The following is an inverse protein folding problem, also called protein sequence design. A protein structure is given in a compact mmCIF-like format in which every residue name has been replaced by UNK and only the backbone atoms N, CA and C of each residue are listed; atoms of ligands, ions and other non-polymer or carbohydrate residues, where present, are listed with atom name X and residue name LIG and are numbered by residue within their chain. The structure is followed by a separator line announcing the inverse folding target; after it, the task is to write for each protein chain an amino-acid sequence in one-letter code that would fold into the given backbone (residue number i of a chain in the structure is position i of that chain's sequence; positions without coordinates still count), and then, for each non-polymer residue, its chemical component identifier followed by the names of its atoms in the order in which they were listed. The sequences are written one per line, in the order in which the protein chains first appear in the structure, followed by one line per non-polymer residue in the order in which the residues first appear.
data_IF_813171628988
#
_entry.id   IF_813171628988
#
_cell.length_a   1.000
_cell.length_b   1.000
_cell.length_c   1.000
_cell.angle_alpha   90.00
_cell.angle_beta   90.00
_cell.angle_gamma   90.00
#
_symmetry.space_group_name_H-M   'P 1'
#
loop_
_entity.id
_entity.type
_entity.pdbx_description
1 polymer ?
#
# COMPACT_ATOMS: atom_id res chain seq x y z
N UNK A 1 7.12 -21.66 7.77
CA UNK A 1 7.50 -20.29 7.96
C UNK A 1 7.96 -20.53 9.18
N UNK A 2 9.22 -19.53 9.28
CA UNK A 2 10.07 -19.19 10.82
C UNK A 2 8.26 -18.47 11.62
N UNK A 3 8.00 -18.59 12.78
CA UNK A 3 7.55 -17.85 13.55
C UNK A 3 7.87 -16.30 13.76
N UNK A 4 7.33 -15.14 14.27
CA UNK A 4 7.89 -14.25 14.80
C UNK A 4 8.75 -14.59 15.68
N UNK A 5 9.90 -13.55 15.65
CA UNK A 5 10.67 -13.71 16.92
C UNK A 5 10.38 -13.21 18.40
N UNK A 6 10.04 -14.01 19.23
CA UNK A 6 10.05 -13.67 21.10
C UNK A 6 11.00 -12.97 21.44
N UNK A 7 10.77 -12.00 22.05
CA UNK A 7 11.38 -11.31 22.87
C UNK A 7 12.88 -11.97 23.29
N UNK A 8 12.14 -13.14 24.14
CA UNK A 8 13.68 -14.12 24.78
C UNK A 8 14.77 -14.95 23.57
N UNK A 9 14.16 -15.13 22.30
CA UNK A 9 14.65 -15.20 21.28
C UNK A 9 16.25 -14.05 20.88
N UNK A 10 15.31 -13.18 20.91
CA UNK A 10 16.07 -12.13 20.43
C UNK A 10 17.24 -11.88 21.47
N UNK A 11 16.69 -12.37 22.68
CA UNK A 11 17.69 -11.99 24.22
C UNK A 11 19.16 -12.90 23.79
N UNK A 12 18.35 -14.31 23.80
CA UNK A 12 19.54 -15.00 23.21
C UNK A 12 20.50 -15.31 21.97
N UNK A 13 19.65 -14.69 20.71
CA UNK A 13 20.35 -14.45 19.67
C UNK A 13 21.44 -13.16 19.62
N UNK A 14 21.14 -12.57 20.85
CA UNK A 14 22.11 -11.13 21.45
C UNK A 14 23.28 -11.26 21.82
N UNK A 15 23.03 -12.46 23.15
CA UNK A 15 23.88 -12.98 23.96
C UNK A 15 24.44 -13.91 22.99
N UNK A 16 24.77 -14.50 22.18
CA UNK A 16 25.48 -15.65 21.37
C UNK A 16 26.05 -14.81 20.16
N UNK A 17 25.72 -13.36 20.11
CA UNK A 17 26.29 -12.78 19.12
C UNK A 17 25.42 -12.87 17.41
N UNK A 18 24.76 -13.57 17.74
CA UNK A 18 23.78 -13.84 16.13
C UNK A 18 22.92 -12.26 15.50
N UNK A 19 22.44 -11.73 16.53
CA UNK A 19 21.99 -10.25 16.35
C UNK A 19 22.46 -9.35 17.28
N UNK A 20 23.25 -8.04 16.38
CA UNK A 20 23.57 -7.27 16.73
C UNK A 20 23.11 -5.68 16.46
N UNK A 21 22.20 -5.64 15.83
CA UNK A 21 21.10 -4.70 15.66
C UNK A 21 20.01 -4.90 15.11
N UNK A 22 18.89 -3.75 15.86
CA UNK A 22 17.36 -3.71 16.07
C UNK A 22 16.57 -2.50 14.74
N UNK A 23 15.88 -2.54 13.70
CA UNK A 23 15.81 -1.49 13.37
C UNK A 23 14.31 -1.25 13.45
N UNK A 24 14.12 -0.25 14.31
CA UNK A 24 12.95 0.32 14.88
C UNK A 24 12.05 0.71 14.01
N UNK A 25 10.78 0.65 13.46
CA UNK A 25 10.62 1.56 12.35
C UNK A 25 9.11 1.73 12.77
N UNK A 26 8.61 2.58 12.44
CA UNK A 26 7.69 3.44 12.16
C UNK A 26 7.03 3.44 10.19
N UNK A 27 5.60 3.44 9.47
CA UNK A 27 5.46 3.75 8.52
C UNK A 27 5.02 5.13 8.36
N UNK A 28 6.00 5.75 7.63
CA UNK A 28 5.76 6.84 7.27
C UNK A 28 4.05 7.14 6.31
N UNK A 29 3.89 8.54 6.08
CA UNK A 29 2.57 8.88 5.04
C UNK A 29 2.88 8.47 3.19
N UNK A 30 3.69 7.65 3.47
CA UNK A 30 3.96 7.70 1.68
C UNK A 30 3.85 5.98 1.61
N UNK A 31 4.33 5.17 3.07
CA UNK A 31 4.58 3.65 2.99
C UNK A 31 5.64 3.12 3.21
N UNK A 32 6.62 4.11 3.98
CA UNK A 32 7.80 3.63 3.67
C UNK A 32 8.32 3.38 5.05
N UNK A 33 8.89 2.65 5.49
CA UNK A 33 9.88 2.32 6.43
C UNK A 33 10.93 3.18 6.92
N UNK A 34 10.51 4.28 8.11
CA UNK A 34 11.29 4.69 8.52
C UNK A 34 11.42 4.69 10.11
N UNK A 35 12.49 5.09 10.41
CA UNK A 35 13.18 4.86 11.98
C UNK A 35 14.74 4.81 12.24
N UNK A 36 15.08 3.88 12.86
CA UNK A 36 16.62 4.46 13.57
C UNK A 36 17.49 2.87 13.69
N UNK A 37 18.62 2.28 13.94
CA UNK A 37 19.12 1.44 14.21
C UNK A 37 19.65 1.53 15.08
N UNK A 38 19.35 0.27 16.21
CA UNK A 38 19.88 0.44 17.40
C UNK A 38 21.04 -0.93 17.70
N UNK A 39 22.16 -0.51 18.61
CA UNK A 39 22.75 -1.86 18.55
C UNK A 39 22.28 -2.59 19.64
N UNK A 40 21.60 -3.91 19.61
CA UNK A 40 20.78 -4.95 20.07
C UNK A 40 20.78 -4.95 22.27
N UNK A 41 21.99 -4.13 22.39
CA UNK A 41 21.93 -4.24 24.00
C UNK A 41 21.02 -2.63 24.18
N UNK A 42 21.27 -1.75 23.49
CA UNK A 42 20.43 -0.26 23.87
C UNK A 42 19.43 -0.75 23.48
N UNK A 43 18.88 -1.41 22.33
CA UNK A 43 17.65 -1.57 22.58
C UNK A 43 16.63 -2.53 23.36
N UNK A 44 17.39 -3.75 24.29
CA UNK A 44 16.95 -4.35 24.93
C UNK A 44 16.73 -3.49 26.43
N UNK A 45 17.86 -2.93 26.47
CA UNK A 45 17.86 -1.73 27.75
C UNK A 45 17.09 -0.81 27.87
N UNK A 46 16.79 0.01 26.76
CA UNK A 46 16.24 1.43 26.89
C UNK A 46 14.72 1.27 25.79
N UNK A 47 15.19 1.01 24.24
CA UNK A 47 14.20 0.99 23.25
C UNK A 47 12.94 -0.07 23.45
N UNK A 48 13.33 -0.71 23.83
CA UNK A 48 11.89 -1.90 23.94
C UNK A 48 10.82 -1.24 24.59
N UNK A 49 10.62 -0.49 25.63
CA UNK A 49 9.59 -0.27 25.93
C UNK A 49 9.15 1.16 25.29
N UNK A 50 9.84 1.91 24.85
CA UNK A 50 9.39 3.38 23.93
C UNK A 50 11.03 4.12 22.98
N UNK A 51 10.75 4.50 22.37
CA UNK A 51 11.91 5.59 21.60
C UNK A 51 11.55 6.55 21.12
N UNK A 52 11.74 7.84 20.52
CA UNK A 52 11.11 9.18 20.35
C UNK A 52 11.35 8.80 18.42
N UNK A 53 10.87 9.92 17.97
CA UNK A 53 11.19 10.82 16.46
C UNK A 53 10.46 12.07 16.52
N UNK A 54 11.23 12.88 15.54
CA UNK A 54 10.42 13.83 14.92
C UNK A 54 8.69 14.25 14.70
N UNK A 55 8.10 14.55 15.45
CA UNK A 55 6.76 14.67 14.70
C UNK A 55 6.63 15.15 13.43
N UNK A 56 8.07 15.65 12.41
CA UNK A 56 7.55 16.02 11.30
C UNK A 56 7.47 14.51 10.66
N UNK A 57 8.04 13.59 10.84
CA UNK A 57 7.79 12.44 10.12
C UNK A 57 6.37 11.91 9.15
N UNK A 58 5.23 12.67 9.62
CA UNK A 58 3.98 12.42 9.25
C UNK A 58 3.35 13.81 8.72
N UNK A 59 4.38 14.53 8.42
CA UNK A 59 4.14 15.79 7.58
C UNK A 59 5.38 16.30 6.21
N UNK A 60 5.80 15.30 5.73
CA UNK A 60 6.97 15.17 4.72
C UNK A 60 6.40 14.98 3.90
N UNK A 61 6.82 15.19 2.34
CA UNK A 61 6.87 14.66 1.29
C UNK A 61 7.44 13.95 0.49
N UNK A 62 7.50 13.05 -0.61
CA UNK A 62 8.67 12.26 -1.23
C UNK A 62 9.59 12.17 -1.09
N UNK A 63 10.26 13.55 -0.97
CA UNK A 63 12.13 14.01 -0.81
C UNK A 63 12.27 14.14 0.14
N UNK A 64 10.97 14.26 1.42
CA UNK A 64 11.62 14.62 2.82
C UNK A 64 11.68 16.00 3.03
N UNK A 65 11.35 16.50 2.11
CA UNK A 65 10.75 18.15 2.92
C UNK A 65 9.53 18.16 3.90
N UNK A 66 9.96 19.04 4.96
CA UNK A 66 9.20 19.74 5.56
C UNK A 66 8.29 20.58 5.03
N UNK A 67 7.23 20.70 4.21
CA UNK A 67 6.41 21.74 3.66
C UNK A 67 5.20 22.61 5.12
N UNK A 68 5.26 23.37 4.94
CA UNK A 68 4.65 24.38 5.53
C UNK A 68 2.94 24.13 5.78
N UNK A 69 2.10 24.75 6.82
CA UNK A 69 0.43 24.30 6.85
C UNK A 69 0.01 23.14 7.39
N UNK A 70 0.68 22.50 7.83
CA UNK A 70 0.51 21.18 8.59
C UNK A 70 -0.14 21.58 9.83
N UNK A 71 -1.44 21.33 11.12
CA UNK A 71 -1.81 21.67 11.66
C UNK A 71 -1.02 20.89 13.20
N UNK A 72 -0.29 19.47 12.48
CA UNK A 72 0.18 18.73 13.56
C UNK A 72 1.46 18.95 14.33
N UNK A 73 2.49 19.85 12.98
CA UNK A 73 3.61 20.35 13.11
C UNK A 73 4.38 21.15 12.49
N UNK A 74 4.97 22.48 12.73
CA UNK A 74 5.55 22.86 12.16
C UNK A 74 6.37 23.91 12.71
N UNK A 75 6.98 24.71 12.10
CA UNK A 75 8.35 25.49 12.80
C UNK A 75 7.62 26.05 13.77
N UNK A 76 6.34 26.93 13.57
CA UNK A 76 6.11 27.47 14.86
C UNK A 76 5.81 26.72 15.57
N UNK A 77 5.56 25.65 15.78
CA UNK A 77 5.05 24.77 17.34
C UNK A 77 6.36 23.98 17.31
N UNK A 78 7.62 24.42 16.60
CA UNK A 78 9.03 24.10 17.07
C UNK A 78 9.32 22.11 16.79
N UNK A 79 8.73 22.04 15.89
CA UNK A 79 8.85 20.19 15.58
C UNK A 79 8.89 19.53 16.65
N UNK A 80 8.08 19.03 17.50
CA UNK A 80 8.28 18.14 19.20
C UNK A 80 8.43 16.77 18.43
N UNK A 81 8.53 16.06 19.64
CA UNK A 81 9.06 14.31 19.61
C UNK A 81 7.24 14.11 19.16
N UNK A 82 7.14 12.48 18.46
CA UNK A 82 6.62 11.55 18.90
C UNK A 82 7.21 10.30 19.51
N UNK A 83 6.02 9.51 20.13
CA UNK A 83 6.56 8.46 20.86
C UNK A 83 6.22 7.29 19.80
N UNK A 84 7.44 6.01 19.29
CA UNK A 84 7.83 5.08 18.47
C UNK A 84 7.59 4.07 19.86
N UNK A 85 6.34 3.20 19.88
CA UNK A 85 6.09 2.25 20.54
C UNK A 85 6.32 1.22 20.07
N UNK A 86 7.19 0.18 20.09
CA UNK A 86 7.58 -0.84 19.43
C UNK A 86 6.33 -1.81 19.64
N UNK A 87 6.02 -2.93 18.85
CA UNK A 87 4.85 -3.60 18.71
C UNK A 87 5.67 -5.39 18.72
N UNK A 88 5.59 -5.61 19.63
CA UNK A 88 6.93 -7.22 20.12
C UNK A 88 5.65 -8.37 19.14
N UNK A 89 5.07 -7.83 18.64
CA UNK A 89 4.30 -9.19 17.85
C UNK A 89 4.55 -9.40 16.34
N UNK A 90 5.58 -8.06 15.74
CA UNK A 90 6.27 -7.59 14.58
C UNK A 90 7.58 -8.38 14.82
N UNK A 91 7.92 -8.51 15.61
CA UNK A 91 9.73 -8.79 15.87
C UNK A 91 9.99 -9.88 14.94
N UNK A 92 10.72 -9.89 13.80
CA UNK A 92 11.23 -10.65 13.33
C UNK A 92 12.91 -10.27 12.97
N UNK A 93 13.34 -11.36 12.29
CA UNK A 93 14.52 -11.36 11.92
C UNK A 93 14.47 -10.69 9.93
N UNK A 94 16.01 -10.31 9.82
CA UNK A 94 16.12 -9.39 8.12
C UNK A 94 16.87 -10.22 7.53
N UNK A 95 17.35 -11.53 7.01
CA UNK A 95 17.51 -12.30 6.29
C UNK A 95 18.29 -12.38 5.06
N UNK A 96 17.92 -10.91 4.60
CA UNK A 96 18.85 -9.58 3.28
C UNK A 96 20.24 -9.19 4.51
N UNK A 97 20.01 -8.96 5.53
CA UNK A 97 21.34 -7.97 6.17
C UNK A 97 21.25 -8.81 7.39
N UNK A 98 22.58 -9.41 7.63
CA UNK A 98 23.47 -9.60 8.63
C UNK A 98 23.52 -8.88 9.90
N UNK A 99 23.01 -10.25 11.13
CA UNK A 99 22.88 -9.70 12.39
C UNK A 99 21.45 -8.82 13.16
N UNK A 100 21.12 -8.56 11.98
CA UNK A 100 19.77 -7.78 11.86
C UNK A 100 18.01 -8.20 12.24
N UNK A 101 17.61 -7.65 12.94
CA UNK A 101 16.23 -8.10 13.53
C UNK A 101 15.56 -6.45 13.04
N UNK A 102 14.37 -6.76 12.91
CA UNK A 102 13.01 -5.83 12.69
C UNK A 102 11.80 -5.36 13.43
N UNK A 103 11.71 -4.61 14.18
CA UNK A 103 10.28 -4.35 14.67
C UNK A 103 9.26 -2.90 14.36
N UNK A 104 8.05 -3.19 14.03
CA UNK A 104 7.04 -2.56 13.42
C UNK A 104 7.08 -1.70 14.99
N UNK A 105 6.71 0.10 14.65
CA UNK A 105 5.84 0.58 16.19
C UNK A 105 4.66 1.48 15.45
N UNK A 106 3.88 1.50 16.79
CA UNK A 106 2.66 2.35 16.66
C UNK A 106 3.38 3.58 17.59
N UNK A 107 2.65 5.00 16.98
CA UNK A 107 3.13 6.09 16.71
C UNK A 107 2.45 6.97 17.79
N UNK A 108 2.55 7.24 18.86
CA UNK A 108 1.79 8.20 20.22
C UNK A 108 2.44 9.59 20.34
N UNK A 109 1.38 10.18 20.76
CA UNK A 109 1.74 11.61 21.03
C UNK A 109 2.64 11.06 22.46
N UNK A 110 3.49 12.45 22.58
CA UNK A 110 4.27 12.51 23.53
C UNK A 110 3.91 13.00 24.58
N UNK A 111 3.24 13.51 24.51
CA UNK A 111 2.14 14.32 26.17
C UNK A 111 1.26 13.45 26.87
N UNK A 112 0.45 13.12 25.79
CA UNK A 112 -0.95 12.25 26.24
C UNK A 112 -0.81 10.83 26.08
N UNK A 113 0.03 10.25 25.41
CA UNK A 113 0.28 9.11 25.35
C UNK A 113 -0.69 8.37 24.43
N UNK A 114 -1.48 9.02 23.95
CA UNK A 114 -2.70 8.38 23.03
C UNK A 114 -2.38 8.21 21.31
N UNK A 115 -2.91 7.47 20.56
CA UNK A 115 -2.46 7.30 19.46
C UNK A 115 -2.66 8.68 18.40
N UNK A 116 -1.73 8.73 17.76
CA UNK A 116 -1.09 9.64 16.69
C UNK A 116 -2.33 9.70 15.60
N UNK A 117 -3.56 10.33 15.28
CA UNK A 117 -4.58 9.81 14.33
C UNK A 117 -4.44 9.79 12.85
N UNK A 118 -3.06 10.98 12.40
CA UNK A 118 -2.67 10.64 11.43
C UNK A 118 -1.50 9.54 11.02
N UNK A 119 -1.03 8.57 11.72
CA UNK A 119 -0.24 7.46 11.60
C UNK A 119 -0.65 6.56 10.49
N UNK A 120 -0.73 6.37 9.80
CA UNK A 120 -1.43 4.88 8.94
C UNK A 120 -1.46 3.81 9.38
N UNK A 121 -0.85 3.40 9.98
CA UNK A 121 -0.86 2.19 10.95
C UNK A 121 -1.65 2.07 11.86
N UNK A 122 -1.98 3.45 12.50
CA UNK A 122 -3.11 3.30 13.82
C UNK A 122 -4.53 3.55 12.99
N UNK A 123 -4.43 4.41 11.77
CA UNK A 123 -5.85 4.25 10.86
C UNK A 123 -6.23 3.56 10.65
N UNK A 124 -5.64 2.05 10.19
CA UNK A 124 -5.97 1.00 10.18
C UNK A 124 -6.68 0.12 11.32
N UNK A 125 -5.89 0.31 12.23
CA UNK A 125 -6.16 -0.23 13.05
C UNK A 125 -7.69 0.37 13.89
N UNK A 126 -7.88 1.86 13.97
CA UNK A 126 -9.01 2.20 14.18
C UNK A 126 -10.12 1.72 13.55
N UNK A 127 -10.21 1.59 12.13
CA UNK A 127 -11.49 0.38 11.05
C UNK A 127 -11.30 -0.81 11.63
N UNK A 128 -10.16 -1.11 11.64
CA UNK A 128 -10.38 -2.90 12.66
C UNK A 128 -11.58 -2.78 13.89
N UNK A 129 -11.01 -1.73 14.52
CA UNK A 129 -11.61 -2.09 15.58
C UNK A 129 -13.23 -2.00 15.55
N UNK A 130 -13.64 -0.79 14.54
CA UNK A 130 -14.96 -0.76 14.06
C UNK A 130 -15.91 -1.64 13.52
N UNK A 131 -14.93 -2.86 12.57
CA UNK A 131 -15.35 -4.14 11.95
C UNK A 131 -15.45 -4.87 13.34
N UNK A 132 -14.66 -4.86 14.31
CA UNK A 132 -14.63 -5.99 15.13
C UNK A 132 -15.73 -5.75 16.38
N UNK A 133 -16.09 -4.43 16.48
CA UNK A 133 -16.88 -3.61 17.13
C UNK A 133 -18.50 -4.53 16.43
N UNK A 134 -18.58 -4.80 15.10
CA UNK A 134 -19.68 -5.32 14.22
C UNK A 134 -19.64 -6.88 14.41
N UNK A 135 -18.60 -7.43 15.31
CA UNK A 135 -18.31 -8.81 15.31
C UNK A 135 -17.56 -9.46 14.07
N UNK A 136 -16.91 -8.63 13.35
CA UNK A 136 -16.12 -8.96 12.11
C UNK A 136 -15.08 -8.70 12.15
N UNK A 137 -14.24 -9.47 11.58
CA UNK A 137 -12.80 -9.63 11.27
C UNK A 137 -12.41 -9.41 9.86
N UNK A 138 -11.80 -8.28 9.59
CA UNK A 138 -11.11 -8.14 8.38
C UNK A 138 -9.90 -8.94 8.03
N UNK A 139 -10.14 -9.79 6.76
CA UNK A 139 -8.78 -10.63 6.02
C UNK A 139 -8.44 -9.99 4.52
N UNK A 140 -7.44 -9.82 4.64
CA UNK A 140 -6.93 -9.23 3.27
C UNK A 140 -5.67 -9.75 2.50
N UNK A 141 -5.91 -9.71 1.34
CA UNK A 141 -4.49 -9.77 0.78
C UNK A 141 -4.45 -8.15 -0.45
N UNK A 142 -2.99 -8.34 -0.54
CA UNK A 142 -2.48 -7.30 -1.74
C UNK A 142 -1.57 -8.34 -2.74
N UNK A 143 -1.97 -8.16 -3.87
CA UNK A 143 -0.87 -8.28 -5.05
C UNK A 143 0.20 -7.01 -5.69
N UNK A 144 1.11 -7.23 -5.85
CA UNK A 144 2.28 -6.62 -5.39
C UNK A 144 3.05 -6.53 -6.59
N UNK A 145 2.53 -5.52 -7.58
CA UNK A 145 3.23 -5.47 -8.87
C UNK A 145 4.58 -4.35 -9.28
N UNK A 146 6.01 -4.32 -9.41
CA UNK A 146 6.60 -3.28 -9.67
C UNK A 146 7.90 -3.78 -10.82
N UNK A 147 8.88 -2.72 -11.11
CA UNK A 147 9.41 -3.07 -12.31
C UNK A 147 10.92 -3.18 -11.70
N UNK A 148 11.65 -3.86 -12.54
CA UNK A 148 13.29 -4.27 -12.31
C UNK A 148 14.11 -3.42 -13.28
N UNK A 149 15.14 -2.95 -13.07
CA UNK A 149 15.79 -2.15 -14.13
C UNK A 149 17.39 -2.77 -14.14
N UNK A 150 17.95 -3.08 -14.94
CA UNK A 150 19.23 -3.15 -15.54
C UNK A 150 20.11 -2.45 -14.99
N UNK A 151 19.84 -1.51 -13.95
CA UNK A 151 21.02 -0.60 -13.87
C UNK A 151 21.05 -0.59 -12.27
N UNK A 152 22.09 0.03 -11.77
CA UNK A 152 21.60 0.31 -9.78
C UNK A 152 20.98 1.72 -10.26
N UNK A 153 20.27 1.81 -8.67
CA UNK A 153 19.83 3.16 -8.42
C UNK A 153 21.04 4.56 -8.94
N UNK A 154 22.24 4.67 -8.80
CA UNK A 154 23.24 5.48 -8.79
C UNK A 154 23.38 5.52 -10.35
N UNK A 155 23.41 4.44 -11.08
CA UNK A 155 23.31 4.63 -12.63
C UNK A 155 22.37 5.50 -13.03
N UNK A 156 20.98 5.10 -12.97
CA UNK A 156 19.59 5.59 -13.22
C UNK A 156 19.89 7.28 -12.17
N UNK A 157 19.65 7.11 -11.51
CA UNK A 157 20.16 8.65 -10.97
C UNK A 157 21.15 9.58 -11.64
N UNK A 158 22.45 9.01 -11.97
CA UNK A 158 23.21 9.60 -12.81
C UNK A 158 22.70 9.72 -14.32
N UNK A 159 22.01 9.18 -15.20
CA UNK A 159 21.51 9.11 -16.28
C UNK A 159 20.56 9.64 -16.33
N UNK A 160 19.88 10.92 -14.71
CA UNK A 160 18.96 11.82 -15.04
C UNK A 160 17.69 11.16 -15.37
N UNK A 161 17.09 9.84 -14.91
CA UNK A 161 16.29 8.83 -15.18
C UNK A 161 15.90 8.79 -16.61
N UNK A 162 17.27 9.19 -17.46
CA UNK A 162 17.00 8.46 -18.80
C UNK A 162 16.94 7.29 -19.26
N UNK A 163 16.69 6.99 -20.51
CA UNK A 163 17.65 5.55 -20.68
C UNK A 163 17.29 4.27 -19.99
N UNK A 164 16.26 4.80 -19.38
CA UNK A 164 15.93 3.39 -17.96
C UNK A 164 15.50 1.79 -19.28
N UNK A 165 16.35 1.19 -19.04
CA UNK A 165 16.26 -0.46 -19.58
C UNK A 165 15.96 -1.15 -18.26
N UNK A 166 14.78 -2.02 -18.74
CA UNK A 166 14.19 -3.01 -17.48
C UNK A 166 15.25 -4.22 -18.26
N UNK A 167 14.95 -5.13 -16.89
CA UNK A 167 15.93 -6.19 -16.48
C UNK A 167 15.67 -7.46 -17.75
N UNK A 168 14.22 -7.49 -17.84
CA UNK A 168 14.14 -8.62 -19.16
C UNK A 168 13.88 -7.57 -20.39
N UNK A 169 14.07 -7.35 -21.03
CA UNK A 169 13.29 -6.93 -22.79
C UNK A 169 12.33 -7.52 -23.46
N UNK A 170 11.55 -8.39 -22.95
CA UNK A 170 10.51 -9.11 -23.17
C UNK A 170 9.33 -9.11 -22.34
N UNK A 171 8.23 -9.11 -22.97
CA UNK A 171 6.85 -9.41 -21.94
C UNK A 171 7.25 -10.75 -21.33
N UNK A 172 6.98 -10.84 -20.26
CA UNK A 172 7.57 -12.14 -19.65
C UNK A 172 6.01 -12.91 -18.93
N UNK A 173 4.97 -12.19 -19.34
CA UNK A 173 3.36 -12.63 -18.35
C UNK A 173 3.87 -14.14 -18.41
N UNK A 174 3.32 -14.46 -17.46
CA UNK A 174 3.35 -16.40 -17.33
C UNK A 174 4.65 -17.10 -18.15
N UNK A 175 5.43 -16.46 -18.02
CA UNK A 175 6.78 -16.84 -18.84
C UNK A 175 7.39 -17.43 -17.97
N UNK A 176 7.64 -18.84 -17.30
CA UNK A 176 8.66 -19.46 -16.52
C UNK A 176 10.43 -19.70 -17.66
N UNK A 177 10.61 -19.58 -18.52
CA UNK A 177 11.65 -19.30 -18.92
C UNK A 177 11.90 -17.85 -19.21
N UNK A 178 11.22 -16.86 -19.11
CA UNK A 178 11.81 -15.60 -19.36
C UNK A 178 12.02 -15.12 -17.61
N UNK A 179 11.04 -15.33 -16.91
CA UNK A 179 11.31 -15.15 -15.38
C UNK A 179 12.37 -15.81 -14.53
N UNK A 180 12.78 -17.01 -15.42
CA UNK A 180 14.01 -18.16 -15.10
C UNK A 180 15.68 -16.99 -15.27
N UNK A 181 16.02 -16.18 -15.79
CA UNK A 181 16.72 -15.22 -16.01
C UNK A 181 16.92 -13.82 -14.94
N UNK A 182 15.78 -13.51 -14.23
CA UNK A 182 15.62 -12.76 -13.04
C UNK A 182 15.90 -13.57 -11.75
N UNK A 183 15.56 -14.80 -12.24
CA UNK A 183 15.19 -15.89 -10.23
C UNK A 183 16.68 -15.47 -9.65
N UNK A 184 18.05 -14.99 -10.33
CA UNK A 184 19.16 -14.27 -9.13
C UNK A 184 18.14 -13.23 -8.56
N UNK A 185 17.30 -12.56 -8.73
CA UNK A 185 16.74 -11.52 -7.71
C UNK A 185 16.10 -11.73 -7.11
N UNK A 186 14.88 -12.43 -8.53
CA UNK A 186 13.54 -12.70 -7.39
C UNK A 186 13.41 -13.85 -6.42
N UNK A 187 14.10 -15.07 -6.74
CA UNK A 187 14.70 -15.79 -5.63
C UNK A 187 14.79 -15.79 -3.95
N UNK A 188 15.72 -14.72 -4.14
CA UNK A 188 16.23 -14.25 -2.50
C UNK A 188 14.81 -13.01 -1.99
N UNK A 189 14.24 -12.74 -3.08
CA UNK A 189 12.89 -11.52 -2.62
C UNK A 189 12.15 -12.78 -1.71
N UNK A 190 11.36 -13.90 -2.71
CA UNK A 190 10.57 -15.21 -2.42
C UNK A 190 11.21 -15.30 -1.15
N UNK A 191 12.72 -16.09 -0.99
CA UNK A 191 12.86 -16.89 0.21
C UNK A 191 13.45 -16.14 1.78
N UNK A 192 14.06 -14.54 1.70
CA UNK A 192 14.01 -14.05 2.41
C UNK A 192 12.95 -13.61 3.52
N UNK A 193 11.68 -13.46 2.23
CA UNK A 193 10.26 -12.97 2.63
C UNK A 193 9.84 -13.98 3.78
N UNK A 194 9.69 -15.37 2.98
CA UNK A 194 9.32 -16.18 3.85
C UNK A 194 10.03 -16.66 4.93
N UNK A 195 11.82 -16.78 5.11
CA UNK A 195 12.13 -16.71 6.00
C UNK A 195 11.92 -16.03 7.37
N UNK A 196 11.84 -14.48 7.13
CA UNK A 196 11.36 -13.52 7.83
C UNK A 196 9.49 -13.91 8.38
N UNK A 197 8.93 -14.40 7.95
CA UNK A 197 7.98 -14.67 8.35
C UNK A 197 6.64 -14.33 7.79
N UNK A 198 7.02 -13.68 6.07
CA UNK A 198 6.05 -13.02 5.29
C UNK A 198 5.52 -14.52 4.19
N UNK A 199 4.45 -14.44 4.52
CA UNK A 199 3.97 -16.01 3.49
C UNK A 199 3.91 -15.83 1.89
N UNK A 200 5.27 -15.58 1.43
CA UNK A 200 4.73 -15.46 -0.02
C UNK A 200 4.14 -16.83 -0.82
N UNK A 201 3.23 -17.13 -1.88
CA UNK A 201 2.44 -17.55 -2.51
C UNK A 201 3.46 -18.14 -3.62
N UNK A 202 3.87 -16.81 -4.04
CA UNK A 202 4.15 -16.80 -5.40
C UNK A 202 4.75 -15.82 -5.93
N UNK A 203 5.67 -15.62 -7.10
CA UNK A 203 5.84 -14.55 -8.05
C UNK A 203 6.13 -14.54 -9.51
N UNK A 204 5.29 -14.14 -10.25
CA UNK A 204 5.36 -14.00 -11.80
C UNK A 204 5.68 -13.02 -12.34
N UNK A 205 6.34 -12.73 -13.74
CA UNK A 205 6.08 -11.93 -14.59
C UNK A 205 4.78 -11.18 -15.22
N UNK A 206 5.10 -9.89 -15.55
CA UNK A 206 3.34 -9.23 -15.38
C UNK A 206 3.89 -8.63 -17.06
N UNK A 207 2.64 -8.11 -17.65
CA UNK A 207 2.56 -8.06 -19.02
C UNK A 207 3.16 -6.89 -19.54
N UNK A 208 4.28 -6.49 -18.70
CA UNK A 208 5.26 -5.82 -19.51
C UNK A 208 7.25 -5.91 -19.50
N UNK A 209 7.97 -5.59 -20.28
CA UNK A 209 9.05 -5.50 -19.92
C UNK A 209 9.89 -5.84 -18.25
N UNK A 210 10.27 -6.49 -17.97
CA UNK A 210 11.03 -6.70 -16.83
C UNK A 210 9.94 -6.24 -15.47
N UNK A 211 8.40 -6.47 -15.86
CA UNK A 211 7.51 -6.52 -14.83
C UNK A 211 7.62 -7.65 -13.95
N UNK A 212 7.56 -7.49 -12.59
CA UNK A 212 6.77 -8.58 -11.70
C UNK A 212 5.85 -8.42 -10.56
N UNK A 213 5.47 -9.58 -10.19
CA UNK A 213 4.12 -9.88 -9.70
C UNK A 213 4.96 -10.72 -8.55
N UNK A 214 4.47 -9.82 -6.94
CA UNK A 214 4.73 -10.94 -5.87
C UNK A 214 3.43 -11.17 -5.17
N UNK A 215 2.70 -12.28 -4.71
CA UNK A 215 1.94 -12.82 -4.08
C UNK A 215 2.35 -13.06 -2.82
N UNK A 216 1.53 -12.22 -2.13
CA UNK A 216 1.52 -12.57 -0.74
C UNK A 216 0.26 -13.49 0.45
N UNK A 217 0.17 -14.89 0.51
CA UNK A 217 -1.01 -15.19 1.21
C UNK A 217 -1.64 -14.24 2.28
N UNK A 218 -3.19 -14.16 2.06
CA UNK A 218 -3.86 -13.39 2.92
C UNK A 218 -4.02 -13.66 4.60
N UNK A 219 -4.17 -12.39 5.42
CA UNK A 219 -3.87 -12.24 6.48
C UNK A 219 -5.15 -11.57 7.40
N UNK A 220 -4.96 -11.27 8.84
CA UNK A 220 -5.79 -9.84 9.21
C UNK A 220 -4.94 -8.80 8.27
N UNK A 221 -5.98 -7.60 8.11
CA UNK A 221 -6.03 -6.75 7.70
C UNK A 221 -4.75 -5.70 7.95
N UNK A 222 -4.68 -5.88 9.86
CA UNK A 222 -3.14 -5.09 10.31
C UNK A 222 -2.01 -5.52 9.73
N UNK A 223 -2.12 -7.23 9.71
CA UNK A 223 -0.81 -7.97 9.55
C UNK A 223 -0.37 -8.09 7.67
N UNK A 224 -1.40 -7.79 6.83
CA UNK A 224 -1.51 -7.84 5.59
C UNK A 224 -0.50 -6.31 5.35
N UNK A 225 -1.10 -5.29 5.30
CA UNK A 225 -0.64 -3.70 5.43
C UNK A 225 1.16 -4.01 5.68
N UNK A 226 1.41 -4.70 6.64
CA UNK A 226 2.69 -4.89 7.31
C UNK A 226 3.45 -5.48 6.80
N UNK A 227 2.67 -6.80 6.10
CA UNK A 227 3.59 -7.55 4.72
C UNK A 227 3.94 -6.88 3.58
N UNK A 228 3.03 -6.00 3.31
CA UNK A 228 2.69 -5.32 2.07
C UNK A 228 4.12 -4.11 2.09
N UNK A 229 4.11 -3.16 3.28
CA UNK A 229 4.94 -2.19 3.84
C UNK A 229 6.36 -3.07 3.84
N UNK A 230 6.58 -4.29 4.34
CA UNK A 230 8.00 -4.91 4.37
C UNK A 230 8.38 -5.55 3.34
N UNK A 231 7.70 -5.97 2.62
CA UNK A 231 7.95 -6.24 1.03
C UNK A 231 8.20 -5.47 -0.36
N UNK A 232 7.91 -4.24 -0.37
CA UNK A 232 8.68 -3.28 -0.92
C UNK A 232 9.75 -2.62 -0.48
N UNK A 233 9.93 -3.24 0.76
CA UNK A 233 10.95 -2.26 1.34
C UNK A 233 12.48 -3.91 1.36
N UNK A 234 12.13 -4.75 1.33
CA UNK A 234 12.68 -5.82 0.84
C UNK A 234 13.04 -6.19 -0.69
N UNK A 235 12.16 -6.10 -1.49
CA UNK A 235 12.24 -5.81 -2.99
C UNK A 235 13.34 -4.40 -3.26
N UNK A 236 13.25 -3.56 -3.07
CA UNK A 236 14.38 -2.64 -3.45
C UNK A 236 15.64 -2.75 -2.53
N UNK A 237 15.71 -3.45 -1.68
CA UNK A 237 17.24 -3.87 -0.66
C UNK A 237 18.07 -4.72 -1.44
N UNK A 238 16.71 -5.86 -1.77
CA UNK A 238 17.63 -7.20 -2.04
C UNK A 238 17.95 -6.99 -4.05
N UNK A 239 17.13 -5.83 -4.03
CA UNK A 239 17.21 -5.57 -6.11
C UNK A 239 18.51 -4.69 -5.64
N UNK A 240 18.90 -3.43 -5.18
CA UNK A 240 20.07 -2.97 -4.77
C UNK A 240 21.47 -3.92 -4.80
N UNK A 241 20.84 -4.29 -3.51
CA UNK A 241 22.63 -5.59 -3.53
C UNK A 241 22.97 -6.48 -4.13
N UNK A 242 22.29 -7.03 -5.49
CA UNK A 242 22.08 -7.43 -7.07
C UNK A 242 22.49 -6.43 -7.96
N UNK A 243 22.80 -4.87 -7.39
CA UNK A 243 22.83 -4.04 -8.76
C UNK A 243 22.29 -3.69 -9.18
N UNK A 244 20.95 -3.88 -9.02
CA UNK A 244 19.48 -3.12 -9.76
C UNK A 244 18.66 -2.16 -9.05
N UNK A 245 18.00 -1.91 -10.47
CA UNK A 245 17.04 -0.49 -9.51
C UNK A 245 15.81 -1.22 -9.41
N UNK A 246 14.76 -1.24 -8.39
CA UNK A 246 13.31 -1.52 -8.46
C UNK A 246 12.14 -0.20 -8.35
N UNK A 247 11.12 -0.28 -9.01
CA UNK A 247 10.22 0.68 -8.95
C UNK A 247 8.94 0.16 -8.44
N UNK A 248 8.19 0.74 -7.48
CA UNK A 248 7.10 0.74 -7.19
C UNK A 248 5.96 1.92 -7.77
N UNK A 249 6.32 2.73 -8.88
CA UNK A 249 5.59 4.10 -9.59
C UNK A 249 4.57 3.20 -10.26
N UNK A 250 3.50 3.80 -10.24
CA UNK A 250 2.26 3.61 -10.83
C UNK A 250 2.23 3.42 -12.13
N UNK A 251 2.91 4.15 -12.56
CA UNK A 251 3.23 4.43 -14.28
C UNK A 251 4.86 4.74 -14.45
N UNK A 252 5.91 4.09 -15.02
CA UNK A 252 7.32 4.74 -15.19
C UNK A 252 7.27 5.46 -16.98
N UNK A 253 6.35 5.10 -17.55
CA UNK A 253 6.58 5.10 -19.04
C UNK A 253 4.92 5.24 -19.64
N UNK A 254 5.29 5.91 -20.59
CA UNK A 254 3.39 6.80 -20.52
C UNK A 254 2.79 5.63 -21.62
N UNK A 255 3.24 5.06 -22.63
CA UNK A 255 3.52 3.91 -23.35
C UNK A 255 3.27 2.32 -22.96
N UNK A 256 3.37 2.49 -21.41
CA UNK A 256 3.87 1.03 -21.27
C UNK A 256 2.54 0.95 -20.14
N UNK A 257 2.24 -0.50 -19.72
CA UNK A 257 1.51 -0.50 -18.75
C UNK A 257 1.54 0.17 -17.31
N UNK A 258 1.10 0.15 -16.43
CA UNK A 258 1.40 0.45 -15.20
C UNK A 258 1.40 -0.66 -14.36
N UNK A 259 1.82 -0.11 -12.92
CA UNK A 259 2.23 -1.22 -11.36
C UNK A 259 0.84 -1.24 -10.75
N UNK A 260 -0.15 -2.28 -10.47
CA UNK A 260 -1.00 -2.40 -9.45
C UNK A 260 -0.86 -2.82 -8.04
N UNK A 261 -1.27 -2.70 -6.84
CA UNK A 261 -1.47 -3.66 -5.61
C UNK A 261 -3.26 -4.03 -5.34
N UNK A 262 -3.69 -4.78 -5.94
CA UNK A 262 -4.73 -4.97 -6.16
C UNK A 262 -5.24 -5.50 -4.43
N UNK A 263 -6.32 -5.31 -4.18
CA UNK A 263 -6.28 -4.98 -2.81
C UNK A 263 -7.66 -6.39 -2.84
N UNK A 264 -7.46 -7.70 -2.16
CA UNK A 264 -8.41 -8.43 -1.80
C UNK A 264 -9.09 -8.21 -0.59
N UNK A 265 -10.36 -8.68 -0.40
CA UNK A 265 -11.19 -8.36 0.80
C UNK A 265 -12.34 -9.14 1.33
N UNK A 266 -12.09 -9.52 2.80
CA UNK A 266 -13.39 -10.63 2.80
C UNK A 266 -13.94 -10.26 4.62
N UNK A 267 -14.43 -10.31 4.82
CA UNK A 267 -14.79 -10.00 6.65
C UNK A 267 -15.03 -11.79 6.87
N UNK A 268 -14.38 -11.78 8.23
CA UNK A 268 -14.90 -13.31 8.66
C UNK A 268 -15.57 -13.09 9.84
N UNK A 269 -16.09 -14.16 10.81
CA UNK A 269 -17.07 -14.55 11.65
C UNK A 269 -16.10 -15.53 12.69
N UNK A 270 -15.81 -14.98 13.50
CA UNK A 270 -15.09 -16.35 13.89
C UNK A 270 -14.02 -17.14 12.80
N UNK A 271 -14.17 -17.77 12.26
CA UNK A 271 -13.35 -18.83 11.49
C UNK A 271 -14.10 -19.06 10.02
N UNK A 272 -15.22 -18.31 10.03
CA UNK A 272 -16.11 -18.36 8.58
C UNK A 272 -15.79 -17.06 7.68
N UNK A 273 -16.41 -17.52 6.67
CA UNK A 273 -16.19 -16.37 5.50
C UNK A 273 -17.78 -15.17 5.76
N UNK A 274 -18.15 -14.52 6.05
CA UNK A 274 -19.07 -13.84 6.13
C UNK A 274 -19.82 -12.89 5.15
N UNK A 275 -19.21 -13.28 3.74
CA UNK A 275 -19.34 -12.84 2.92
C UNK A 275 -20.03 -14.33 1.66
N UNK A 276 -19.84 -15.29 2.26
CA UNK A 276 -20.07 -16.53 1.91
C UNK A 276 -21.59 -16.56 2.55
N UNK A 277 -22.86 -17.07 1.15
CA UNK A 277 -23.76 -17.49 1.54
C UNK A 277 -24.37 -18.92 0.26
N UNK A 278 -24.22 -19.67 0.69
CA UNK A 278 -24.42 -20.85 -0.45
C UNK A 278 -25.70 -20.78 -1.52
N UNK A 279 -26.66 -20.02 -0.81
CA UNK A 279 -27.86 -19.23 -1.66
C UNK A 279 -28.53 -18.45 -2.39
N UNK A 280 -27.33 -17.36 -2.00
CA UNK A 280 -27.26 -16.21 -2.60
C UNK A 280 -26.46 -16.25 -3.94
N UNK A 281 -27.01 -15.09 -4.71
CA UNK A 281 -26.01 -15.32 -6.09
C UNK A 281 -24.61 -14.95 -5.78
N UNK A 282 -24.17 -15.48 -6.98
CA UNK A 282 -22.63 -16.21 -7.03
C UNK A 282 -22.05 -16.71 -5.42
N UNK A 283 -22.77 -17.13 -4.72
CA UNK A 283 -22.61 -17.12 -3.00
C UNK A 283 -22.70 -16.26 -2.44
N UNK A 284 -22.49 -14.85 -2.80
CA UNK A 284 -22.43 -13.74 -2.26
C UNK A 284 -23.54 -13.68 -0.44
N UNK A 285 -23.15 -13.50 0.04
CA UNK A 285 -24.14 -13.22 1.33
C UNK A 285 -24.90 -11.84 1.28
N UNK A 286 -25.38 -10.94 1.80
CA UNK A 286 -26.03 -9.91 1.98
C UNK A 286 -25.41 -9.21 2.85
N UNK A 287 -24.13 -9.56 3.52
CA UNK A 287 -23.07 -8.29 4.09
C UNK A 287 -22.66 -8.22 3.54
N UNK A 288 -22.09 -9.42 2.54
CA UNK A 288 -21.06 -8.86 1.30
C UNK A 288 -21.56 -7.97 0.25
N UNK A 289 -22.97 -8.05 0.11
CA UNK A 289 -23.46 -7.24 -1.08
C UNK A 289 -23.80 -5.75 -0.54
N UNK A 290 -24.01 -5.33 0.81
CA UNK A 290 -23.97 -4.34 1.62
C UNK A 290 -22.23 -3.50 1.36
N UNK A 291 -21.21 -4.76 2.07
CA UNK A 291 -19.83 -4.18 1.76
C UNK A 291 -19.41 -3.59 0.37
N UNK A 292 -19.98 -4.19 -1.14
CA UNK A 292 -19.64 -3.87 -2.00
C UNK A 292 -20.18 -2.83 -2.35
N UNK A 293 -21.47 -2.79 -2.01
CA UNK A 293 -22.23 -1.36 -2.62
C UNK A 293 -21.86 0.12 -1.79
N UNK A 294 -21.01 -0.41 -0.74
CA UNK A 294 -20.24 0.86 0.03
C UNK A 294 -18.97 1.11 -0.96
N UNK A 295 -18.10 0.61 -1.08
CA UNK A 295 -16.83 0.42 -1.62
C UNK A 295 -17.25 0.68 -3.01
N UNK A 296 -18.58 0.57 -3.94
CA UNK A 296 -18.66 1.49 -4.97
C UNK A 296 -19.27 2.64 -4.90
N UNK A 297 -19.88 3.04 -3.91
CA UNK A 297 -20.67 4.38 -3.45
C UNK A 297 -19.49 5.56 -3.14
N UNK A 298 -18.38 5.01 -2.46
CA UNK A 298 -17.34 6.12 -1.34
C UNK A 298 -15.85 5.54 -2.86
N UNK A 299 -16.06 4.67 -3.86
CA UNK A 299 -15.02 4.74 -4.64
C UNK A 299 -14.56 6.18 -4.62
N UNK A 300 -15.17 7.23 -5.26
CA UNK A 300 -14.29 8.39 -5.75
C UNK A 300 -13.87 9.20 -4.42
N UNK A 301 -14.37 8.98 -3.69
CA UNK A 301 -14.04 9.59 -2.04
C UNK A 301 -12.48 9.04 -1.87
N UNK A 302 -12.51 7.95 -1.60
CA UNK A 302 -11.42 7.17 -1.15
C UNK A 302 -10.09 7.09 -2.33
N UNK A 303 -10.29 7.51 -3.53
CA UNK A 303 -9.53 7.43 -4.45
C UNK A 303 -8.45 8.16 -4.07
N UNK A 304 -7.92 8.73 -3.34
CA UNK A 304 -6.58 9.57 -3.08
C UNK A 304 -6.03 8.76 -1.92
N UNK A 305 -6.67 7.79 -0.96
CA UNK A 305 -5.60 6.69 -0.33
C UNK A 305 -4.66 5.58 -1.93
N UNK A 306 -5.37 5.57 -2.60
CA UNK A 306 -5.22 4.39 -3.09
C UNK A 306 -4.75 4.76 -4.32
N UNK A 307 -4.79 5.96 -4.85
CA UNK A 307 -3.75 6.77 -6.09
C UNK A 307 -3.22 8.23 -5.36
N UNK A 308 -1.90 8.20 -4.09
CA UNK A 308 -1.89 9.27 -3.63
C UNK A 308 -0.81 10.48 -4.94
N UNK A 309 -0.41 9.90 -5.37
CA UNK A 309 0.83 11.13 -6.48
C UNK A 309 -0.03 11.70 -7.66
N UNK A 310 0.43 12.62 -8.21
CA UNK A 310 0.25 12.60 -9.50
C UNK A 310 0.72 11.68 -10.88
N UNK A 311 1.46 10.78 -10.65
CA UNK A 311 1.87 9.69 -11.51
C UNK A 311 0.66 8.95 -11.60
N UNK A 312 0.32 8.69 -10.14
CA UNK A 312 -0.92 7.16 -10.14
C UNK A 312 -1.86 7.13 -10.68
N UNK A 313 -2.47 8.71 -11.03
CA UNK A 313 -3.51 9.02 -12.74
C UNK A 313 -3.32 8.79 -13.89
N UNK A 314 -1.83 8.88 -14.28
CA UNK A 314 -1.24 8.20 -15.84
C UNK A 314 -1.68 7.22 -15.55
N UNK A 315 -1.72 5.75 -14.38
CA UNK A 315 -1.73 4.62 -14.81
C UNK A 315 -3.60 4.17 -15.32
N UNK A 316 -4.58 4.74 -15.36
CA UNK A 316 -5.98 4.83 -15.40
C UNK A 316 -5.83 5.09 -16.99
N UNK A 317 -6.36 3.83 -17.85
CA UNK A 317 -6.14 3.96 -19.07
C UNK A 317 -6.53 3.20 -19.86
N UNK A 318 -7.71 3.12 -20.63
CA UNK A 318 -8.52 2.03 -21.15
C UNK A 318 -7.41 0.54 -21.93
N UNK A 319 -7.77 -0.09 -21.60
CA UNK A 319 -6.87 -1.30 -22.31
C UNK A 319 -5.49 -1.89 -21.64
N UNK A 320 -5.71 -1.38 -20.72
CA UNK A 320 -3.77 -1.38 -19.95
C UNK A 320 -4.42 -2.27 -18.74
N UNK A 321 -5.52 -3.10 -18.30
CA UNK A 321 -6.31 -3.64 -17.11
C UNK A 321 -6.15 -2.79 -16.07
N UNK A 322 -5.70 -1.23 -16.21
CA UNK A 322 -6.31 -0.65 -15.34
C UNK A 322 -7.41 0.03 -14.52
N UNK A 323 -8.20 0.06 -14.17
CA UNK A 323 -9.79 0.20 -14.14
C UNK A 323 -9.55 1.63 -14.53
N UNK A 324 -10.89 2.12 -15.24
CA UNK A 324 -11.23 3.51 -15.51
C UNK A 324 -12.77 4.22 -14.61
N UNK A 325 -13.35 3.10 -14.15
CA UNK A 325 -14.87 2.70 -13.65
C UNK A 325 -14.72 2.55 -12.47
N UNK A 326 -15.51 2.52 -11.62
CA UNK A 326 -15.93 2.34 -10.20
C UNK A 326 -17.17 1.04 -10.42
N UNK A 327 -17.00 0.47 -11.55
CA UNK A 327 -18.39 -0.78 -11.35
C UNK A 327 -17.58 -1.77 -10.64
N UNK A 328 -18.83 -2.99 -10.63
CA UNK A 328 -18.25 -4.29 -9.80
C UNK A 328 -18.91 -5.51 -10.90
N UNK A 329 -18.17 -6.48 -11.03
CA UNK A 329 -18.06 -7.52 -12.32
C UNK A 329 -17.89 -8.77 -11.50
N UNK A 330 -18.30 -10.08 -12.25
CA UNK A 330 -17.91 -11.47 -12.07
C UNK A 330 -16.43 -11.62 -12.60
N UNK A 331 -15.89 -12.22 -12.06
CA UNK A 331 -14.49 -12.63 -12.71
C UNK A 331 -13.48 -11.91 -14.00
N UNK A 332 -13.85 -10.51 -14.30
CA UNK A 332 -13.64 -8.94 -15.01
C UNK A 332 -12.75 -8.37 -14.64
N UNK A 333 -11.29 -8.31 -15.31
CA UNK A 333 -10.30 -7.46 -14.88
C UNK A 333 -10.68 -6.47 -15.77
N UNK A 334 -11.49 -5.86 -16.50
CA UNK A 334 -11.38 -4.50 -17.03
C UNK A 334 -12.62 -3.70 -15.93
N UNK A 335 -12.98 -4.16 -14.92
CA UNK A 335 -14.21 -3.53 -13.68
C UNK A 335 -12.47 -3.01 -12.68
N UNK A 336 -13.47 -1.80 -11.90
CA UNK A 336 -12.81 -1.50 -10.45
C UNK A 336 -12.80 -2.46 -9.56
N UNK A 337 -13.79 -2.82 -9.21
CA UNK A 337 -14.38 -4.03 -8.28
C UNK A 337 -14.66 -5.19 -8.79
N UNK A 338 -13.75 -6.58 -8.94
CA UNK A 338 -13.88 -8.03 -9.42
C UNK A 338 -13.88 -8.98 -8.64
N UNK A 339 -15.19 -9.53 -8.87
CA UNK A 339 -15.58 -10.48 -7.66
C UNK A 339 -14.44 -11.89 -7.73
N UNK A 340 -14.25 -12.13 -6.86
CA UNK A 340 -13.30 -13.38 -7.09
C UNK A 340 -13.88 -14.72 -6.02
N UNK A 341 -13.21 -15.90 -6.69
CA UNK A 341 -14.22 -16.89 -5.89
C UNK A 341 -15.66 -17.32 -5.91
N UNK A 342 -16.65 -17.01 -6.67
CA UNK A 342 -17.61 -16.73 -6.66
C UNK A 342 -18.23 -18.32 -6.84
N UNK A 343 -19.12 -18.86 -6.06
CA UNK A 343 -19.80 -19.66 -6.40
C UNK A 343 -18.46 -21.17 -5.08
N UNK A 344 -18.19 -20.54 -4.64
CA UNK A 344 -17.01 -20.98 -3.41
C UNK A 344 -17.35 -20.43 -2.23
N UNK A 345 -16.84 -21.17 -1.20
CA UNK A 345 -16.21 -20.27 0.53
C UNK A 345 -15.36 -19.16 -0.11
N UNK A 346 -14.07 -19.46 -0.85
CA UNK A 346 -13.39 -18.22 -1.12
C UNK A 346 -13.88 -17.07 -1.90
N UNK A 347 -15.44 -16.64 -1.45
CA UNK A 347 -15.90 -15.64 -2.54
C UNK A 347 -15.17 -13.95 -1.82
N UNK A 348 -14.83 -13.38 -2.63
CA UNK A 348 -14.21 -12.23 -1.80
C UNK A 348 -14.37 -10.57 -3.16
N UNK A 349 -14.02 -9.48 -2.62
CA UNK A 349 -13.94 -8.97 -3.75
C UNK A 349 -12.51 -8.03 -3.85
N UNK A 350 -11.68 -8.21 -4.89
CA UNK A 350 -10.55 -7.60 -5.74
C UNK A 350 -11.03 -6.14 -5.93
N UNK A 351 -10.69 -5.16 -5.42
CA UNK A 351 -10.12 -3.89 -5.66
C UNK A 351 -9.23 -3.53 -6.40
N UNK A 352 -9.18 -3.41 -7.61
CA UNK A 352 -8.44 -2.93 -9.06
C UNK A 352 -7.48 -1.63 -9.17
N UNK A 353 -8.26 -0.42 -8.14
CA UNK A 353 -7.87 1.22 -8.37
C UNK A 353 -6.22 0.99 -8.14
N UNK A 354 -6.13 0.46 -7.14
CA UNK A 354 -5.07 0.83 -6.06
C UNK A 354 -3.50 0.46 -7.15
N UNK A 355 -2.60 1.86 -7.31
CA UNK A 355 -1.39 1.47 -7.91
C UNK A 355 -0.08 1.03 -6.61
N UNK A 356 0.67 0.47 -7.58
CA UNK A 356 1.77 0.20 -6.68
C UNK A 356 2.60 0.84 -5.78
N UNK A 357 2.58 2.28 -5.86
CA UNK A 357 2.64 3.71 -5.13
C UNK A 357 2.33 3.78 -3.99
N UNK A 358 0.50 3.01 -3.67
CA UNK A 358 0.19 3.23 -2.56
C UNK A 358 0.55 3.16 -1.34
N UNK A 359 0.38 3.80 -0.28
CA UNK A 359 0.20 3.31 0.94
C UNK A 359 -0.38 2.18 2.01
N UNK A 360 -0.21 0.90 2.16
CA UNK A 360 -1.13 -0.33 2.07
C UNK A 360 -1.89 0.33 3.27
N UNK A 361 -1.63 0.73 4.30
CA UNK A 361 -2.39 1.24 5.52
C UNK A 361 -3.85 1.52 5.15
N UNK A 362 -3.24 2.95 4.42
CA UNK A 362 -4.28 4.12 3.97
C UNK A 362 -5.31 3.66 3.19
N UNK A 363 -4.78 2.78 2.75
CA UNK A 363 -5.69 2.46 1.31
C UNK A 363 -6.75 1.26 2.05
N UNK A 364 -6.21 -0.07 2.15
CA UNK A 364 -6.58 -0.85 3.28
C UNK A 364 -8.04 -0.23 4.24
N UNK A 365 -7.34 0.90 5.00
CA UNK A 365 -8.34 1.32 6.05
C UNK A 365 -9.66 2.36 5.24
N UNK A 366 -9.66 2.92 3.90
CA UNK A 366 -10.16 3.55 3.39
C UNK A 366 -11.55 2.53 3.11
N UNK A 367 -10.88 1.42 1.81
CA UNK A 367 -11.68 0.47 1.36
C UNK A 367 -12.22 0.23 2.46
N UNK A 368 -12.05 -0.40 3.92
CA UNK A 368 -12.46 -1.27 5.01
C UNK A 368 -13.94 -0.14 5.41
N UNK A 369 -13.17 1.32 5.52
CA UNK A 369 -14.44 2.29 5.99
C UNK A 369 -15.24 2.40 5.23
N UNK A 370 -15.47 2.49 4.22
CA UNK A 370 -16.33 2.56 2.78
C UNK A 370 -17.44 1.23 3.20
N UNK A 371 -16.31 -0.11 2.67
CA UNK A 371 -17.60 -0.93 2.91
C UNK A 371 -18.23 -1.10 4.63
N UNK A 372 -17.70 -0.86 5.52
CA UNK A 372 -17.94 -0.76 6.99
C UNK A 372 -19.42 0.09 6.69
N UNK A 373 -19.42 1.17 6.20
CA UNK A 373 -20.23 2.10 5.72
C UNK A 373 -21.36 1.83 5.22
N UNK A 374 -20.98 0.70 3.96
CA UNK A 374 -22.28 0.45 3.38
C UNK A 374 -23.05 -0.83 3.81
N UNK A 375 -22.74 -1.33 4.81
CA UNK A 375 -23.38 -2.13 6.08
C UNK A 375 -24.09 -1.37 6.63
N UNK A 376 -23.52 -0.43 7.93
CA UNK A 376 -24.08 0.43 8.22
C UNK A 376 -25.46 1.45 7.79
N UNK A 377 -25.23 1.19 6.78
CA UNK A 377 -26.22 1.94 5.72
C UNK A 377 -27.23 0.82 4.92
N UNK A 378 -26.93 -0.12 4.82
CA UNK A 378 -27.77 -1.11 4.34
C UNK A 378 -28.03 -0.79 2.79
N UNK A 379 -26.92 -0.51 2.16
CA UNK A 379 -26.87 0.08 0.75
C UNK A 379 -27.66 -1.24 -0.16
N UNK A 380 -27.92 -0.87 -0.98
CA UNK A 380 -28.48 -1.93 -2.24
C UNK A 380 -27.14 -1.89 -3.19
N UNK A 381 -26.72 -3.24 -3.37
CA UNK A 381 -25.69 -3.66 -4.55
C UNK A 381 -26.57 -3.23 -6.14
N UNK A 382 -25.98 -2.35 -7.12
CA UNK A 382 -26.23 -2.58 -8.42
C UNK A 382 -26.25 -3.79 -8.91
N UNK A 383 -26.87 -3.73 -10.35
CA UNK A 383 -26.48 -5.43 -10.84
C UNK A 383 -24.84 -5.37 -11.50
N UNK A 384 -24.05 -6.54 -12.00
CA UNK A 384 -22.71 -6.47 -12.11
C UNK A 384 -22.75 -6.16 -13.73
N UNK A 385 -21.22 -5.19 -13.71
CA UNK A 385 -21.54 -5.03 -15.21
C UNK A 385 -21.19 -5.97 -15.82
N UNK A 386 -21.55 -6.47 -17.08
CA UNK A 386 -21.21 -7.23 -18.48
C UNK A 386 -20.10 -6.52 -19.74
N UNK A 387 -18.86 -7.72 -19.74
CA UNK A 387 -18.58 -7.22 -20.93
C UNK A 387 -17.23 -6.34 -20.68
N UNK A 388 -16.78 -5.69 -21.38
CA UNK A 388 -15.98 -4.61 -21.30
C UNK A 388 -16.00 -3.18 -20.88
N UNK A 389 -15.94 -3.17 -19.26
CA UNK A 389 -16.38 -1.79 -18.56
C UNK A 389 -15.85 -0.59 -19.30
N UNK A 390 -14.42 -0.55 -19.76
CA UNK A 390 -14.20 1.11 -20.35
C UNK A 390 -15.08 1.47 -20.55
N UNK A 391 -15.92 0.90 -21.68
CA UNK A 391 -16.83 1.76 -22.99
C UNK A 391 -18.23 2.24 -22.12
N UNK A 392 -18.39 1.71 -21.13
CA UNK A 392 -19.95 2.12 -20.55
C UNK A 392 -19.87 3.51 -20.02
N UNK A 393 -21.01 4.21 -20.42
CA UNK A 393 -21.28 5.51 -20.19
C UNK A 393 -21.81 6.05 -18.63
N UNK A 394 -22.74 4.53 -18.60
CA UNK A 394 -23.77 4.97 -17.32
C UNK A 394 -23.22 4.32 -15.81
N UNK A 395 -21.88 4.04 -15.78
CA UNK A 395 -21.18 3.29 -14.90
C UNK A 395 -19.74 4.90 -14.39
N UNK A 396 -20.00 5.25 -12.64
CA UNK A 396 -19.18 6.30 -12.95
C UNK A 396 -18.04 6.39 -12.96
N UNK A 397 -17.31 7.40 -13.23
CA UNK A 397 -15.75 7.38 -13.46
C UNK A 397 -14.94 7.06 -12.34
N UNK A 398 -13.73 6.70 -11.94
CA UNK A 398 -12.46 6.74 -10.96
C UNK A 398 -12.13 7.92 -11.49
N UNK A 399 -11.39 8.86 -10.07
CA UNK A 399 -11.21 10.40 -10.62
C UNK A 399 -10.01 10.16 -11.26
N UNK A 400 -9.99 10.73 -12.60
CA UNK A 400 -8.85 10.71 -13.26
C UNK A 400 -7.51 11.92 -13.39
N UNK A 401 -7.50 12.77 -11.85
CA UNK A 401 -6.29 13.88 -12.06
C UNK A 401 -6.44 13.67 -10.54
N UNK A 402 -5.40 14.03 -9.66
CA UNK A 402 -5.41 14.42 -8.46
C UNK A 402 -6.22 14.90 -7.92
N UNK A 403 -6.31 16.78 -9.01
CA UNK A 403 -7.28 17.40 -8.23
C UNK A 403 -8.66 16.87 -7.89
N UNK A 404 -9.43 16.15 -9.03
CA UNK A 404 -10.22 15.50 -8.77
C UNK A 404 -10.45 14.79 -7.78
N UNK A 405 -9.40 13.76 -7.49
CA UNK A 405 -9.38 12.89 -6.20
C UNK A 405 -9.51 13.49 -4.51
N UNK A 406 -8.55 14.27 -4.78
CA UNK A 406 -8.30 15.60 -3.67
C UNK A 406 -9.82 16.28 -2.93
N UNK A 407 -10.56 16.91 -4.72
CA UNK A 407 -11.88 17.38 -4.58
C UNK A 407 -12.97 16.34 -3.60
N UNK A 408 -12.98 15.44 -4.11
CA UNK A 408 -13.77 14.06 -3.56
C UNK A 408 -13.10 13.90 -2.05
N UNK A 409 -12.22 13.64 -2.06
CA UNK A 409 -11.51 13.32 -0.66
C UNK A 409 -12.20 14.39 0.98
N UNK A 410 -11.67 15.86 0.12
CA UNK A 410 -11.64 16.90 1.00
C UNK A 410 -13.04 16.85 0.98
N UNK A 411 -14.23 16.26 0.52
CA UNK A 411 -15.54 16.70 0.50
C UNK A 411 -16.28 15.47 1.58
N UNK A 412 -15.38 14.25 1.59
CA UNK A 412 -16.70 13.01 1.75
C UNK A 412 -16.51 13.48 3.44
N UNK A 413 -18.20 12.73 4.23
CA UNK A 413 -18.88 12.91 5.40
C UNK A 413 -18.44 11.74 5.75
N UNK A 414 -17.82 10.78 5.04
CA UNK A 414 -17.83 9.62 5.33
C UNK A 414 -16.97 9.36 6.10
N UNK A 415 -15.80 9.76 5.32
CA UNK A 415 -14.21 9.66 5.47
C UNK A 415 -13.99 10.51 7.29
N UNK A 416 -14.65 11.62 7.12
CA UNK A 416 -15.01 12.55 8.37
C UNK A 416 -15.45 11.74 9.37
N UNK A 417 -16.29 11.18 9.37
CA UNK A 417 -17.00 9.82 10.13
C UNK A 417 -15.65 9.38 10.96
N UNK A 418 -15.36 8.27 9.32
CA UNK A 418 -14.11 7.42 9.95
C UNK A 418 -13.13 7.43 10.75
N UNK A 419 -12.21 9.09 10.08
CA UNK A 419 -11.10 9.04 10.68
C UNK A 419 -10.97 10.65 11.42
N UNK A 420 -11.86 11.46 11.03
CA UNK A 420 -11.78 12.47 12.21
C UNK A 420 -11.32 13.84 10.74
N UNK A 421 -11.82 14.98 11.05
CA UNK A 421 -11.78 16.17 10.53
C UNK A 421 -10.03 16.77 10.20
N UNK A 422 -9.36 16.45 11.35
CA UNK A 422 -7.85 16.85 11.32
C UNK A 422 -7.05 16.04 10.40
N UNK A 423 -7.18 14.92 10.23
CA UNK A 423 -6.88 13.61 9.68
C UNK A 423 -7.21 13.75 7.71
N UNK A 424 -8.44 14.25 7.76
CA UNK A 424 -8.80 14.72 6.38
C UNK A 424 -8.35 15.47 5.72
N UNK A 425 -8.27 16.84 6.48
CA UNK A 425 -7.49 18.10 6.26
C UNK A 425 -5.62 17.78 5.98
N UNK A 426 -5.38 16.82 6.65
CA UNK A 426 -3.51 16.51 6.74
C UNK A 426 -3.47 15.89 5.53
N UNK A 427 -3.94 14.67 5.12
CA UNK A 427 -3.73 14.47 3.75
C UNK A 427 -4.34 15.11 2.67
N UNK A 428 -5.19 15.88 2.97
CA UNK A 428 -5.76 16.63 1.76
C UNK A 428 -4.34 17.72 1.13
N UNK A 429 -4.04 18.17 2.18
CA UNK A 429 -2.87 19.45 2.62
C UNK A 429 -2.11 18.75 1.98
N UNK A 430 -1.29 17.49 2.05
CA UNK A 430 -0.77 17.17 1.49
C UNK A 430 -0.66 16.47 0.15
N UNK A 431 -1.95 16.20 -0.20
CA UNK A 431 -1.77 15.99 -1.59
C UNK A 431 -1.76 17.52 -2.51
N UNK A 432 -2.60 18.65 -1.94
CA UNK A 432 -2.03 19.73 -2.49
C UNK A 432 -0.96 20.30 -3.20
N UNK A 433 -0.38 19.97 -1.79
CA UNK A 433 1.25 20.32 -1.91
C UNK A 433 1.83 19.69 -3.23
N UNK A 434 1.30 18.00 -3.45
CA UNK A 434 2.12 17.33 -4.47
C UNK A 434 1.77 17.93 -5.55
N UNK A 435 0.52 18.62 -6.00
CA UNK A 435 -0.23 18.92 -6.90
C UNK A 435 0.34 20.46 -7.36
N UNK A 436 0.45 21.23 -6.28
CA UNK A 436 0.82 22.69 -6.63
C UNK A 436 2.44 22.47 -7.06
N UNK A 437 3.13 21.72 -6.81
CA UNK A 437 4.93 21.52 -7.01
C UNK A 437 5.09 20.97 -8.70
N UNK A 438 3.74 20.29 -8.66
CA UNK A 438 3.59 19.35 -10.34
C UNK A 438 3.45 21.21 -10.79
N UNK A 439 2.45 22.19 -10.62
CA UNK A 439 1.89 22.68 -11.48
C UNK A 439 2.80 24.15 -11.37
N UNK A 440 4.17 23.58 -10.90
CA UNK A 440 4.94 24.58 -11.11
C UNK A 440 6.31 24.47 -11.67
N UNK A 441 6.13 22.86 -12.16
CA UNK A 441 6.76 22.51 -12.65
C UNK A 441 7.35 22.57 -14.28
N UNK A 442 8.81 22.84 -14.55
CA UNK A 442 8.61 23.06 -16.17
C UNK A 442 8.82 21.85 -16.65
N UNK A 443 7.87 21.02 -17.27
CA UNK A 443 8.51 19.84 -17.93
C UNK A 443 9.17 19.58 -18.85
N UNK A 444 9.87 18.59 -19.55
CA UNK A 444 10.43 18.25 -20.72
C UNK A 444 9.87 18.21 -21.86
N UNK A 445 7.97 17.68 -21.48
CA UNK A 445 7.06 17.79 -22.30
C UNK A 445 7.07 19.84 -22.93
N UNK A 446 7.00 20.88 -21.95
CA UNK A 446 6.45 21.97 -22.48
C UNK A 446 7.76 22.37 -22.90
N UNK A 447 9.01 21.91 -22.64
CA UNK A 447 9.98 22.62 -23.25
C UNK A 447 10.27 22.65 -24.78
N UNK A 448 9.98 20.55 -24.87
CA UNK A 448 10.12 20.26 -26.13
C UNK A 448 9.01 20.74 -27.17
N UNK A 449 7.57 21.29 -26.72
CA UNK A 449 6.60 21.86 -27.30
C UNK A 449 6.84 23.34 -27.77
N UNK A 450 7.64 24.33 -26.80
CA UNK A 450 7.06 25.50 -26.76
C UNK A 450 8.48 26.60 -27.20
N UNK A 451 9.45 26.03 -26.82
CA UNK A 451 10.76 26.49 -26.56
C UNK A 451 10.95 26.97 -28.26
N UNK A 452 10.90 26.88 -29.29
CA UNK A 452 11.05 27.51 -30.31
C UNK A 452 10.18 27.96 -30.91
N UNK A 453 8.58 26.84 -30.36
CA UNK A 453 7.51 27.49 -31.20
C UNK A 453 6.13 27.99 -30.64
N UNK A 454 6.42 28.70 -29.20
CA UNK A 454 5.85 29.46 -28.63
C UNK A 454 6.28 31.60 -28.80
#
# INVERSE_FOLDING_TARGET
MTAPLTLDDLKNAAASGEIDTVLVCVVDMQGRLQGKRFHVSNFLEHAIEETHCCNYLFATDLVMSTPEGFASTSWASGYGDYVMKPDLATLRRVPWLEGTAMILCDVMDHHTHAPVPESPRQMLQKQIARAEAMGLTPMMATELEFFLYARSYDEIRHSGWRDLETLSPYNQDYSIQLTSREEYVMRPVRNHLYAMGVPVECSKGEAEHGQEELNIRYADALTCADHHAISKHAVKEIAHQQGHGATFMAKWQADKVGSAAHIHQSLFKGTENAFYDKDGAHCMSQTMKHYVAGLLKYAPEVTLFMAPYINSYKRFAPGTFAPTKTAWSVDNRTAGFRLVGEDTKGVRIECRIPGSDMNPYLACAAQLAAGLAGIEEKLELPSPAQGDVYGMDDVPDVPNTLRAAIDAFAGSDMLRAAFGEDVIEHFAHAARIEQEDFDRAVTDYELARGFERA
#
